data_IF_971190972473
#
_entry.id   IF_971190972473
#
_cell.length_a   1.000
_cell.length_b   1.000
_cell.length_c   1.000
_cell.angle_alpha   90.00
_cell.angle_beta   90.00
_cell.angle_gamma   90.00
#
_symmetry.space_group_name_H-M   'P 1'
#
loop_
_entity.id
_entity.type
_entity.pdbx_description
1 polymer ?
#
# COMPACT_ATOMS: atom_id res chain seq x y z
N UNK A 1 8.32 -18.03 10.31
CA UNK A 1 7.20 -17.78 10.73
C UNK A 1 6.35 -18.94 10.55
N UNK A 2 6.94 -20.24 10.01
CA UNK A 2 5.64 -21.24 10.07
C UNK A 2 6.18 -21.95 11.42
N UNK A 3 7.61 -21.85 12.18
CA UNK A 3 7.56 -22.14 13.53
C UNK A 3 6.78 -21.41 14.51
N UNK A 4 7.06 -19.92 14.47
CA UNK A 4 6.10 -19.16 15.56
C UNK A 4 4.51 -19.68 15.54
N UNK A 5 3.58 -19.90 14.20
CA UNK A 5 2.24 -20.90 13.86
C UNK A 5 2.59 -21.98 14.90
N UNK A 6 3.68 -22.97 14.48
CA UNK A 6 3.81 -24.41 15.43
C UNK A 6 3.67 -23.58 16.57
N UNK A 7 4.19 -22.75 17.39
CA UNK A 7 4.15 -22.29 18.84
C UNK A 7 2.79 -22.06 19.38
N UNK A 8 1.73 -21.59 18.38
CA UNK A 8 0.08 -21.55 18.61
C UNK A 8 0.41 -19.73 18.64
N UNK A 9 1.40 -18.89 18.06
CA UNK A 9 1.47 -17.64 17.43
C UNK A 9 0.78 -17.33 16.42
N UNK A 10 -0.52 -15.96 16.42
CA UNK A 10 -0.85 -15.67 15.17
C UNK A 10 0.28 -14.77 14.50
N UNK A 11 0.65 -15.10 13.59
CA UNK A 11 1.97 -14.05 12.89
C UNK A 11 1.99 -13.79 11.05
N UNK A 12 1.74 -12.54 10.81
CA UNK A 12 1.63 -11.93 9.35
C UNK A 12 2.84 -11.35 9.39
N UNK A 13 3.71 -10.97 8.15
CA UNK A 13 4.13 -10.28 7.52
C UNK A 13 3.83 -9.01 6.45
N UNK A 14 4.01 -7.88 6.77
CA UNK A 14 3.43 -6.78 6.19
C UNK A 14 4.84 -6.25 5.78
N UNK A 15 5.47 -6.40 4.66
CA UNK A 15 6.32 -5.64 3.86
C UNK A 15 6.43 -4.05 3.94
N UNK A 16 6.97 -3.12 3.83
CA UNK A 16 7.33 -1.87 3.78
C UNK A 16 8.16 -1.38 3.24
N UNK A 17 8.00 0.07 2.64
CA UNK A 17 9.29 0.95 1.94
C UNK A 17 9.59 -0.36 0.66
N UNK A 18 8.92 -0.83 -0.02
CA UNK A 18 9.27 -1.27 -1.31
C UNK A 18 9.98 -0.23 -2.34
N UNK A 19 9.28 0.84 -2.39
CA UNK A 19 9.90 2.11 -3.27
C UNK A 19 11.23 2.44 -3.32
N UNK A 20 11.77 2.44 -2.05
CA UNK A 20 13.57 2.39 -1.83
C UNK A 20 14.24 1.30 -1.81
N UNK A 21 13.32 -0.30 -1.97
CA UNK A 21 13.98 -1.23 -2.37
C UNK A 21 14.86 -1.68 -3.03
N UNK A 22 15.41 -1.00 -4.20
CA UNK A 22 15.68 -1.23 -5.24
C UNK A 22 15.60 -2.45 -6.21
N UNK A 23 14.12 -2.97 -6.25
CA UNK A 23 13.74 -3.78 -6.93
C UNK A 23 13.85 -5.41 -6.44
N UNK A 24 14.06 -5.24 -5.27
CA UNK A 24 14.64 -6.00 -4.44
C UNK A 24 12.94 -6.99 -3.83
N UNK A 25 11.94 -6.33 -3.46
CA UNK A 25 10.93 -6.00 -3.07
C UNK A 25 9.94 -7.39 -3.42
N UNK A 26 9.58 -7.01 -5.14
CA UNK A 26 9.11 -8.19 -5.77
C UNK A 26 9.19 -8.49 -7.52
N UNK A 27 10.17 -9.08 -6.81
CA UNK A 27 11.05 -9.74 -7.86
C UNK A 27 10.51 -10.88 -8.31
N UNK A 28 10.61 -11.13 -10.01
CA UNK A 28 10.37 -12.31 -10.56
C UNK A 28 10.96 -13.74 -10.53
N UNK A 29 11.59 -13.92 -9.43
CA UNK A 29 12.58 -14.90 -9.10
C UNK A 29 12.76 -15.01 -7.55
N UNK A 30 13.28 -16.23 -7.02
CA UNK A 30 13.84 -16.52 -5.49
C UNK A 30 15.11 -15.67 -5.31
N UNK A 31 15.38 -15.51 -4.17
CA UNK A 31 16.60 -14.40 -4.18
C UNK A 31 18.06 -15.09 -4.55
N UNK A 32 18.20 -16.60 -4.88
CA UNK A 32 18.78 -16.97 -5.60
C UNK A 32 18.74 -16.62 -6.92
N UNK A 33 18.49 -16.44 -7.64
CA UNK A 33 17.98 -16.76 -8.54
C UNK A 33 17.04 -17.44 -9.54
N UNK A 34 16.64 -18.73 -9.34
CA UNK A 34 15.93 -19.71 -9.50
C UNK A 34 14.86 -18.92 -9.59
N UNK A 35 13.24 -19.76 -10.51
CA UNK A 35 12.11 -19.63 -10.61
C UNK A 35 11.18 -19.82 -9.47
N UNK A 36 10.49 -19.06 -9.23
CA UNK A 36 9.41 -19.08 -8.40
C UNK A 36 8.87 -20.55 -8.31
N UNK A 37 8.63 -21.06 -7.47
CA UNK A 37 8.27 -22.39 -7.74
C UNK A 37 6.18 -22.27 -6.98
N UNK A 38 6.02 -23.23 -6.75
CA UNK A 38 4.38 -23.36 -6.10
C UNK A 38 4.69 -22.92 -5.18
N UNK A 39 5.57 -23.56 -3.77
CA UNK A 39 5.90 -23.55 -2.93
C UNK A 39 6.40 -22.33 -2.36
N UNK A 40 7.37 -21.27 -2.99
CA UNK A 40 7.73 -20.22 -2.25
C UNK A 40 6.15 -19.41 -2.78
N UNK A 41 5.58 -19.54 -3.86
CA UNK A 41 4.81 -18.81 -3.67
C UNK A 41 3.93 -18.33 -2.83
N UNK A 42 2.83 -20.00 -2.10
CA UNK A 42 2.40 -20.25 -1.35
C UNK A 42 2.73 -19.54 0.29
N UNK A 43 4.17 -20.13 0.06
CA UNK A 43 5.05 -19.25 1.47
C UNK A 43 4.91 -17.97 1.33
N UNK A 44 5.09 -16.94 0.55
CA UNK A 44 5.13 -15.81 0.40
C UNK A 44 3.35 -15.28 0.70
N UNK A 45 2.23 -16.12 -0.24
CA UNK A 45 1.05 -15.49 -0.08
C UNK A 45 0.64 -15.88 1.73
N UNK A 46 0.71 -16.90 2.35
CA UNK A 46 0.62 -16.99 3.78
C UNK A 46 1.13 -16.26 4.47
N UNK A 47 2.49 -15.86 4.20
CA UNK A 47 2.92 -14.73 5.18
C UNK A 47 2.81 -13.40 5.08
N UNK A 48 2.99 -13.21 4.01
CA UNK A 48 2.44 -11.82 3.13
C UNK A 48 0.91 -11.24 2.65
N UNK A 49 0.17 -11.43 3.55
CA UNK A 49 -1.33 -11.38 2.68
C UNK A 49 -1.55 -9.59 2.32
N UNK A 50 -0.76 -8.87 3.35
CA UNK A 50 -0.81 -7.41 2.88
C UNK A 50 0.25 -6.74 2.32
N UNK A 51 0.55 -5.72 1.99
CA UNK A 51 1.68 -4.90 1.83
C UNK A 51 1.85 -3.36 2.07
N UNK A 52 2.66 -2.33 2.80
CA UNK A 52 2.54 -1.40 2.72
C UNK A 52 2.51 -0.57 1.34
N UNK A 53 1.29 0.21 1.35
CA UNK A 53 1.71 1.22 -0.17
C UNK A 53 1.97 2.45 -0.09
N UNK A 54 1.58 2.79 1.13
CA UNK A 54 2.43 4.22 1.79
C UNK A 54 2.88 4.64 2.67
N UNK A 55 4.08 5.26 3.04
CA UNK A 55 4.77 5.58 4.14
C UNK A 55 5.36 7.11 4.07
N UNK A 56 5.74 7.46 5.20
CA UNK A 56 6.34 8.55 5.59
C UNK A 56 7.49 8.80 4.71
N UNK A 57 7.98 7.78 4.04
CA UNK A 57 9.18 7.83 2.94
C UNK A 57 9.04 7.66 1.70
N UNK A 58 7.72 8.19 1.56
CA UNK A 58 6.47 8.29 0.10
C UNK A 58 5.93 6.88 -0.31
N UNK A 59 5.37 7.34 -1.31
CA UNK A 59 4.32 6.25 -2.09
C UNK A 59 5.28 5.03 -2.70
N UNK A 60 4.38 3.98 -2.57
CA UNK A 60 5.53 2.60 -3.31
C UNK A 60 3.92 2.25 -4.21
N UNK A 61 2.84 2.72 -3.93
CA UNK A 61 1.95 2.85 -5.33
C UNK A 61 2.41 2.24 -7.03
N UNK A 62 2.46 3.69 -7.47
CA UNK A 62 3.32 3.12 -8.61
C UNK A 62 4.00 4.53 -8.97
N UNK A 63 5.52 4.48 -10.00
CA UNK A 63 5.86 5.60 -10.19
C UNK A 63 5.77 5.92 -11.89
N UNK A 64 6.37 7.42 -12.44
CA UNK A 64 5.84 7.96 -13.58
C UNK A 64 6.55 6.57 -14.51
N UNK A 65 7.67 6.30 -14.22
CA UNK A 65 8.58 5.73 -15.33
C UNK A 65 7.77 4.12 -15.94
N UNK A 66 6.79 3.29 -14.51
CA UNK A 66 6.07 2.53 -14.69
C UNK A 66 4.35 2.76 -15.22
N UNK A 67 3.67 4.21 -15.44
CA UNK A 67 2.62 4.46 -15.35
C UNK A 67 2.44 5.69 -16.02
N UNK A 68 3.81 5.90 -16.92
CA UNK A 68 4.19 7.75 -17.90
C UNK A 68 2.39 8.09 -18.50
N UNK A 69 1.26 7.13 -18.51
CA UNK A 69 0.23 7.91 -18.67
C UNK A 69 -0.43 8.30 -17.86
N UNK A 70 -0.11 8.11 -16.06
CA UNK A 70 -1.09 8.32 -15.18
C UNK A 70 -0.50 9.89 -14.68
N UNK A 71 -1.57 10.74 -14.82
CA UNK A 71 -0.96 11.87 -14.14
C UNK A 71 -0.88 12.49 -12.92
N UNK A 72 -1.35 11.41 -11.70
CA UNK A 72 -0.79 10.98 -10.59
C UNK A 72 0.30 9.92 -10.34
N UNK A 73 0.72 9.32 -10.93
CA UNK A 73 2.19 8.47 -10.75
C UNK A 73 3.33 9.24 -10.30
N UNK A 74 3.51 10.96 -9.85
CA UNK A 74 4.74 11.32 -9.30
C UNK A 74 4.09 11.92 -8.19
N UNK A 75 2.89 11.11 -7.29
CA UNK A 75 3.00 12.07 -5.87
C UNK A 75 3.57 11.01 -4.93
N UNK A 76 4.25 12.57 -4.10
CA UNK A 76 5.22 11.69 -3.20
C UNK A 76 6.47 10.48 -3.58
N UNK A 77 6.90 10.96 -4.52
CA UNK A 77 8.04 9.84 -5.05
C UNK A 77 8.98 9.90 -3.97
N UNK A 78 9.49 9.02 -3.29
CA UNK A 78 10.94 9.31 -2.60
C UNK A 78 12.04 8.39 -3.06
N UNK A 79 12.74 9.41 -3.80
CA UNK A 79 13.48 8.81 -5.42
C UNK A 79 15.06 8.16 -4.86
N UNK A 80 15.39 7.83 -3.38
CA UNK A 80 16.54 7.01 -3.10
C UNK A 80 16.52 5.98 -2.15
N UNK A 81 17.65 4.98 -2.30
CA UNK A 81 17.19 3.41 -1.45
C UNK A 81 17.55 3.86 -0.23
N UNK A 82 16.96 2.99 0.75
CA UNK A 82 16.93 3.81 2.51
C UNK A 82 18.44 4.16 3.13
N UNK A 83 18.60 5.04 3.60
CA UNK A 83 19.91 5.25 4.39
C UNK A 83 20.98 5.43 3.35
N UNK A 84 20.64 6.25 2.07
CA UNK A 84 21.31 6.32 1.10
C UNK A 84 21.27 7.83 0.44
N UNK A 85 21.79 8.00 -0.88
CA UNK A 85 21.71 8.79 -1.69
C UNK A 85 21.69 8.45 -3.27
N UNK A 86 21.56 7.19 -3.32
CA UNK A 86 21.72 6.47 -4.66
C UNK A 86 20.67 5.98 -4.90
N UNK A 87 20.12 6.23 -6.17
CA UNK A 87 18.53 6.15 -6.97
C UNK A 87 18.22 4.78 -6.59
N UNK A 88 16.73 4.62 -6.24
CA UNK A 88 16.51 3.14 -6.12
C UNK A 88 15.86 3.06 -7.59
N UNK A 89 15.44 1.78 -8.24
CA UNK A 89 15.22 1.44 -9.24
C UNK A 89 13.56 0.87 -9.40
N UNK A 90 12.87 1.79 -9.80
CA UNK A 90 11.80 1.51 -10.12
C UNK A 90 11.21 0.02 -10.50
N UNK A 91 11.54 -0.51 -11.18
CA UNK A 91 11.02 -1.59 -11.39
C UNK A 91 11.50 -2.98 -10.14
N UNK A 92 10.46 -3.72 -9.87
CA UNK A 92 9.90 -4.90 -8.86
C UNK A 92 10.08 -3.47 -7.86
N UNK A 93 9.85 -2.47 -7.50
CA UNK A 93 9.76 -1.70 -5.98
C UNK A 93 8.17 -1.25 -5.77
N UNK A 94 7.18 -1.36 -7.21
CA UNK A 94 5.89 -0.63 -6.85
C UNK A 94 4.62 -1.57 -6.71
N UNK A 95 3.95 -1.43 -6.27
CA UNK A 95 2.78 -2.39 -5.89
C UNK A 95 2.00 -2.55 -7.22
N UNK A 96 1.80 -1.27 -7.81
CA UNK A 96 0.82 -1.85 -9.29
C UNK A 96 2.05 -2.73 -9.95
N UNK A 97 2.63 -2.23 -10.40
CA UNK A 97 3.65 -3.56 -11.05
C UNK A 97 4.20 -4.58 -10.85
N UNK A 98 4.26 -4.67 -8.92
CA UNK A 98 3.53 -6.04 -8.74
C UNK A 98 2.33 -7.48 -9.22
N UNK A 99 1.60 -6.28 -8.90
CA UNK A 99 -0.27 -6.63 -9.52
C UNK A 99 0.40 -7.13 -10.80
N UNK A 100 0.70 -6.59 -11.89
CA UNK A 100 0.63 -6.68 -13.19
C UNK A 100 1.45 -8.05 -13.08
N UNK A 101 3.10 -8.25 -12.56
CA UNK A 101 4.05 -9.18 -12.73
C UNK A 101 3.18 -10.51 -11.69
N UNK A 102 2.19 -10.48 -10.73
CA UNK A 102 1.62 -11.47 -10.15
C UNK A 102 1.00 -12.26 -10.98
N UNK A 103 -0.19 -11.43 -12.16
CA UNK A 103 -0.87 -12.12 -12.96
C UNK A 103 0.00 -12.38 -14.23
N UNK A 104 0.65 -11.92 -14.55
CA UNK A 104 2.03 -12.58 -15.44
C UNK A 104 2.55 -14.25 -14.43
N UNK A 105 2.72 -14.15 -13.93
CA UNK A 105 3.45 -15.31 -12.42
C UNK A 105 2.34 -16.19 -12.69
N UNK A 106 1.13 -16.00 -12.56
CA UNK A 106 -0.33 -16.97 -12.23
C UNK A 106 -0.55 -17.43 -13.71
N UNK A 107 -0.23 -17.10 -15.10
CA UNK A 107 -0.52 -17.40 -15.73
C UNK A 107 0.28 -18.86 -16.63
N UNK A 108 1.82 -18.13 -15.79
CA UNK A 108 2.67 -19.08 -16.56
C UNK A 108 3.23 -20.47 -15.12
N UNK A 109 1.35 -20.64 -13.98
CA UNK A 109 1.56 -21.77 -13.70
C UNK A 109 2.29 -22.14 -12.10
N UNK A 110 3.36 -21.21 -12.01
CA UNK A 110 3.38 -21.18 -10.76
C UNK A 110 2.76 -20.60 -9.34
N UNK A 111 1.48 -19.99 -10.10
CA UNK A 111 0.90 -19.35 -8.95
C UNK A 111 1.18 -17.13 -9.41
N UNK A 112 0.45 -16.93 -7.92
CA UNK A 112 0.51 -14.99 -8.18
C UNK A 112 0.76 -14.98 -6.55
N UNK A 113 2.42 -15.20 -6.62
CA UNK A 113 2.72 -14.01 -5.08
C UNK A 113 2.67 -13.07 -4.71
N UNK A 114 1.98 -11.99 -5.60
CA UNK A 114 1.89 -10.61 -5.45
C UNK A 114 0.18 -10.06 -4.94
N UNK A 115 -0.25 -11.18 -4.71
CA UNK A 115 -1.98 -11.30 -4.85
C UNK A 115 -2.32 -10.40 -3.11
N UNK A 116 -1.89 -9.85 -2.78
CA UNK A 116 -1.69 -9.29 -0.89
C UNK A 116 -3.32 -7.90 -1.28
N UNK A 117 -3.27 -7.26 -0.04
CA UNK A 117 -3.95 -6.06 -0.02
C UNK A 117 -2.78 -5.56 0.71
N UNK A 118 -3.69 -4.07 0.58
CA UNK A 118 -2.78 -2.73 1.08
C UNK A 118 -3.33 -2.04 2.08
N UNK A 119 -1.90 -1.49 2.72
CA UNK A 119 -2.33 -0.77 4.04
C UNK A 119 -1.36 0.35 3.83
N UNK A 120 -1.65 1.40 4.53
CA UNK A 120 -0.85 2.43 4.55
C UNK A 120 -0.14 2.26 6.37
N UNK A 121 1.26 3.43 6.59
CA UNK A 121 1.42 3.40 8.04
C UNK A 121 2.46 4.70 7.88
N UNK A 122 2.38 5.11 9.38
CA UNK A 122 3.16 6.64 9.27
C UNK A 122 4.18 5.98 9.33
N UNK A 123 4.57 5.19 10.45
CA UNK A 123 6.73 4.91 10.76
C UNK A 123 6.93 5.84 11.01
N UNK A 124 6.68 6.84 12.11
CA UNK A 124 6.72 7.97 13.01
C UNK A 124 7.72 7.05 14.06
N UNK A 125 8.65 7.61 14.04
CA UNK A 125 9.93 6.86 15.67
C UNK A 125 9.38 8.33 16.25
N UNK A 126 7.81 8.93 16.74
CA UNK A 126 7.74 9.86 17.39
C UNK A 126 6.61 9.17 18.36
N UNK A 127 6.74 9.81 19.94
CA UNK A 127 5.58 9.65 20.53
C UNK A 127 4.46 10.01 20.72
N UNK A 128 4.30 11.41 19.97
CA UNK A 128 3.33 12.35 19.62
C UNK A 128 2.46 12.03 18.18
N UNK A 129 1.29 12.39 17.76
CA UNK A 129 0.71 12.00 16.53
C UNK A 129 0.97 13.63 15.75
N UNK A 130 1.46 12.77 14.75
CA UNK A 130 2.15 13.12 13.47
C UNK A 130 1.37 13.25 11.96
N UNK A 131 0.30 13.00 12.02
CA UNK A 131 -0.69 12.75 10.63
C UNK A 131 -0.95 13.66 10.07
N UNK A 132 -1.05 14.64 10.22
CA UNK A 132 -1.59 15.72 9.31
C UNK A 132 -0.54 16.63 8.60
N UNK A 133 -0.32 16.79 7.32
CA UNK A 133 0.71 17.29 6.52
C UNK A 133 0.84 18.85 7.07
N UNK A 134 0.04 19.51 7.56
CA UNK A 134 -0.20 21.01 7.53
C UNK A 134 0.61 21.04 9.18
N UNK A 135 0.77 20.12 10.05
CA UNK A 135 1.46 19.50 11.07
C UNK A 135 2.29 18.75 11.43
N UNK A 136 3.26 18.70 9.66
CA UNK A 136 3.88 17.51 10.16
C UNK A 136 5.38 17.95 10.65
N UNK A 137 6.07 17.09 11.71
CA UNK A 137 7.10 17.41 12.10
C UNK A 137 8.33 16.54 12.19
N UNK A 138 8.61 15.41 10.94
CA UNK A 138 9.36 14.82 10.76
C UNK A 138 8.74 13.15 11.43
N UNK A 139 9.68 12.42 11.08
CA UNK A 139 9.96 11.36 11.46
C UNK A 139 10.72 10.38 12.77
N UNK A 140 11.03 12.08 13.24
CA UNK A 140 12.52 10.97 14.46
C UNK A 140 12.34 12.42 15.38
N UNK A 141 12.32 12.18 16.28
CA UNK A 141 12.47 13.19 17.46
C UNK A 141 14.16 13.21 17.33
N UNK A 142 14.64 12.72 17.59
CA UNK A 142 16.15 12.95 17.22
C UNK A 142 17.11 13.94 16.19
N UNK A 143 16.13 13.70 15.11
CA UNK A 143 16.44 13.96 14.20
C UNK A 143 15.62 15.42 12.91
N UNK A 144 14.71 15.59 14.07
CA UNK A 144 13.69 16.42 13.68
C UNK A 144 13.02 17.62 14.69
N UNK A 145 14.08 17.50 15.95
CA UNK A 145 13.38 18.73 16.98
C UNK A 145 14.10 19.86 17.13
N UNK A 146 14.60 20.55 16.03
CA UNK A 146 14.75 21.78 15.82
C UNK A 146 14.52 22.28 14.82
N UNK A 147 14.22 23.46 14.40
CA UNK A 147 14.47 24.13 13.33
C UNK A 147 15.21 23.71 12.26
N UNK A 148 16.87 23.85 12.93
CA UNK A 148 17.85 23.53 11.97
C UNK A 148 17.91 21.89 11.34
N UNK A 149 17.64 20.84 12.18
CA UNK A 149 17.67 19.81 11.82
C UNK A 149 16.54 19.49 10.34
N UNK A 150 15.58 20.22 10.52
CA UNK A 150 13.98 20.40 9.50
C UNK A 150 14.83 20.96 8.28
N UNK A 151 15.76 21.59 8.39
CA UNK A 151 15.82 22.70 7.26
C UNK A 151 15.24 23.63 6.84
N UNK A 152 14.44 24.22 8.42
CA UNK A 152 13.59 25.28 8.42
C UNK A 152 14.32 26.75 8.47
N UNK A 153 15.88 26.54 9.39
CA UNK A 153 16.00 27.74 9.46
C UNK A 153 17.71 27.43 8.74
N UNK A 154 18.60 28.61 8.69
CA UNK A 154 19.81 28.28 8.09
C UNK A 154 21.16 28.40 9.39
N UNK A 155 21.73 27.34 9.16
CA UNK A 155 22.76 27.13 10.26
C UNK A 155 23.92 27.78 9.99
N UNK A 156 24.79 27.91 11.41
CA UNK A 156 25.45 29.12 10.99
C UNK A 156 27.31 28.06 10.27
N UNK A 157 27.77 28.92 9.01
CA UNK A 157 29.05 28.30 8.70
C UNK A 157 29.64 28.34 9.48
N UNK A 158 30.41 27.24 9.87
CA UNK A 158 31.92 27.14 10.72
C UNK A 158 32.81 28.15 10.45
N UNK A 159 33.23 28.23 9.13
CA UNK A 159 34.25 29.33 8.87
C UNK A 159 33.45 30.85 8.80
N UNK A 160 32.49 31.07 9.89
CA UNK A 160 32.19 32.96 9.31
C UNK A 160 31.58 33.11 8.32
N UNK A 161 31.37 32.33 7.39
CA UNK A 161 30.44 32.70 6.21
C UNK A 161 28.36 32.80 6.16
N UNK A 162 28.33 32.36 4.83
CA UNK A 162 26.95 33.27 4.92
C UNK A 162 26.12 31.57 5.73
N UNK A 163 25.15 31.61 6.17
CA UNK A 163 24.72 30.73 7.09
C UNK A 163 23.65 30.00 5.68
N UNK A 164 23.14 28.99 5.91
CA UNK A 164 22.85 28.39 4.97
C UNK A 164 21.97 26.97 5.46
N UNK A 165 20.74 26.52 4.39
CA UNK A 165 19.65 25.90 5.13
C UNK A 165 20.16 24.47 4.96
N UNK A 166 19.90 23.61 5.62
CA UNK A 166 20.38 21.99 5.64
C UNK A 166 19.37 21.73 4.80
N UNK A 167 19.83 20.71 3.78
CA UNK A 167 19.18 19.87 3.20
C UNK A 167 18.88 18.40 3.34
N UNK A 168 17.97 18.33 4.44
CA UNK A 168 17.79 16.50 5.01
C UNK A 168 17.39 15.86 4.26
N UNK A 169 17.52 14.39 4.12
CA UNK A 169 16.65 13.74 3.54
C UNK A 169 14.91 13.69 4.07
N UNK A 170 14.93 13.72 5.69
CA UNK A 170 13.48 14.07 6.05
C UNK A 170 12.50 15.44 5.40
N UNK A 171 13.21 16.34 4.61
CA UNK A 171 12.45 17.19 4.02
C UNK A 171 11.59 16.11 2.62
N UNK A 172 11.87 15.10 2.54
CA UNK A 172 10.97 14.32 1.75
C UNK A 172 10.07 13.24 2.13
N UNK A 173 10.12 13.54 3.26
CA UNK A 173 8.81 12.77 4.58
C UNK A 173 7.68 13.64 3.84
N UNK A 174 6.95 12.49 4.15
CA UNK A 174 5.26 13.46 4.43
C UNK A 174 4.64 12.70 5.69
N UNK A 175 3.53 12.90 5.44
CA UNK A 175 2.61 12.73 7.28
C UNK A 175 2.36 11.06 6.53
N UNK A 176 2.12 10.57 6.04
CA UNK A 176 1.62 9.51 5.18
C UNK A 176 2.06 8.36 6.16
N UNK A 177 1.93 7.13 6.59
CA UNK A 177 -0.37 7.19 6.36
C UNK A 177 -0.91 6.44 7.07
N UNK A 178 -2.21 5.88 7.00
CA UNK A 178 -3.11 5.20 8.14
C UNK A 178 -3.37 3.81 7.24
N UNK A 179 -3.52 2.99 8.17
CA UNK A 179 -4.30 1.37 7.33
C UNK A 179 -5.74 1.80 7.96
N UNK A 180 -7.06 1.31 6.69
CA UNK A 180 -8.33 0.88 7.07
C UNK A 180 -8.33 -0.58 6.92
N UNK A 181 -9.18 -0.69 8.27
CA UNK A 181 -9.12 -2.53 8.21
C UNK A 181 -10.71 -2.78 8.36
N UNK A 182 -11.60 -3.00 7.92
CA UNK A 182 -12.71 -3.72 7.47
C UNK A 182 -12.40 -5.09 8.34
N UNK A 183 -12.74 -4.58 9.93
CA UNK A 183 -13.31 -6.44 10.76
C UNK A 183 -14.35 -6.19 11.28
N UNK A 184 -14.42 -7.23 11.78
CA UNK A 184 -16.16 -7.21 12.47
C UNK A 184 -16.64 -7.20 13.42
N UNK A 185 -15.12 -6.62 14.61
CA UNK A 185 -15.27 -6.54 15.56
C UNK A 185 -13.65 -6.19 16.01
N UNK A 186 -13.12 -4.85 17.19
CA UNK A 186 -12.06 -4.45 17.47
C UNK A 186 -10.96 -5.32 18.73
N UNK A 187 -11.50 -6.51 18.86
CA UNK A 187 -10.18 -7.76 19.13
C UNK A 187 -9.27 -7.68 17.69
N UNK A 188 -7.98 -8.40 18.80
CA UNK A 188 -6.73 -8.14 17.63
C UNK A 188 -7.30 -9.87 16.27
N UNK A 189 -7.66 -10.38 17.11
CA UNK A 189 -8.22 -11.88 16.57
C UNK A 189 -9.34 -11.55 15.06
N UNK A 190 -10.13 -10.47 15.16
CA UNK A 190 -11.13 -10.01 14.21
C UNK A 190 -10.33 -9.16 13.17
N UNK A 191 -9.41 -8.47 13.70
CA UNK A 191 -8.23 -7.83 13.25
C UNK A 191 -7.31 -8.43 12.06
N UNK A 192 -6.89 -9.61 12.39
CA UNK A 192 -6.23 -10.59 11.54
C UNK A 192 -6.67 -11.42 11.03
N UNK A 193 -7.80 -11.66 11.09
CA UNK A 193 -8.83 -11.77 10.17
C UNK A 193 -9.41 -11.26 9.29
N UNK A 194 -9.45 -10.21 8.98
CA UNK A 194 -9.51 -8.83 8.00
C UNK A 194 -8.27 -8.81 7.69
N UNK A 195 -6.76 -8.74 8.18
CA UNK A 195 -5.62 -9.08 7.50
C UNK A 195 -5.76 -9.63 6.04
N UNK A 196 -5.76 -11.13 6.71
CA UNK A 196 -5.76 -12.19 6.10
C UNK A 196 -6.81 -12.48 4.53
N UNK A 197 -8.25 -12.12 4.56
CA UNK A 197 -8.62 -11.49 3.79
C UNK A 197 -8.63 -10.70 2.85
N UNK A 198 -7.57 -9.60 3.36
CA UNK A 198 -7.28 -8.33 2.46
C UNK A 198 -8.24 -7.19 2.51
N UNK A 199 -9.37 -7.45 3.46
CA UNK A 199 -10.08 -6.00 3.31
C UNK A 199 -9.88 -5.03 4.08
N UNK A 200 -8.80 -4.42 3.31
CA UNK A 200 -7.80 -3.52 3.84
C UNK A 200 -7.49 -2.36 3.10
N UNK A 201 -7.49 -1.33 3.40
CA UNK A 201 -6.75 0.01 2.27
C UNK A 201 -6.20 0.72 3.07
N UNK A 202 -5.58 1.27 2.22
CA UNK A 202 -4.45 2.25 2.46
C UNK A 202 -4.84 3.84 2.33
N UNK A 203 -4.25 5.19 3.33
CA UNK A 203 -4.93 6.24 2.70
C UNK A 203 -3.23 6.99 3.36
N UNK A 204 -3.06 8.15 2.72
CA UNK A 204 -2.22 9.48 2.45
C UNK A 204 -2.28 9.88 4.24
N UNK A 205 -3.27 9.84 4.74
CA UNK A 205 -3.51 10.53 6.43
C UNK A 205 -4.49 10.94 6.48
N UNK A 206 -5.98 10.77 4.98
CA UNK A 206 -7.15 11.57 5.36
C UNK A 206 -7.87 9.65 6.08
N UNK A 207 -9.01 10.09 6.90
CA UNK A 207 -9.79 9.49 7.37
C UNK A 207 -11.03 9.22 6.80
N UNK A 208 -10.37 8.97 5.58
CA UNK A 208 -12.05 8.53 4.38
C UNK A 208 -12.04 6.92 4.60
N UNK A 209 -13.16 6.37 4.28
CA UNK A 209 -13.58 5.19 4.39
C UNK A 209 -14.03 4.54 3.21
N UNK A 210 -13.57 3.49 2.77
CA UNK A 210 -14.17 3.06 1.52
C UNK A 210 -14.92 2.10 1.27
N UNK A 211 -15.78 1.32 0.83
CA UNK A 211 -16.07 -0.28 0.12
C UNK A 211 -15.65 -0.77 -1.73
N UNK A 212 -15.61 -1.79 -1.57
CA UNK A 212 -15.57 -2.12 -3.04
C UNK A 212 -15.87 -3.42 -2.72
N UNK A 213 -16.85 -3.68 -3.88
CA UNK A 213 -17.28 -5.34 -4.32
C UNK A 213 -17.61 -5.21 -5.55
N UNK A 214 -16.83 -6.65 -6.41
CA UNK A 214 -17.10 -7.11 -7.60
C UNK A 214 -17.74 -8.69 -7.49
N UNK A 215 -19.41 -8.38 -8.27
CA UNK A 215 -19.90 -9.37 -8.27
C UNK A 215 -21.07 -9.68 -9.41
N UNK A 216 -21.63 -10.43 -9.79
CA UNK A 216 -22.64 -10.36 -10.32
C UNK A 216 -24.21 -9.97 -10.07
N UNK A 217 -25.14 -8.93 -10.33
CA UNK A 217 -25.98 -8.50 -10.04
C UNK A 217 -26.19 -7.86 -8.75
N UNK A 218 -25.09 -6.93 -8.42
CA UNK A 218 -24.68 -5.96 -7.46
C UNK A 218 -25.85 -4.82 -7.49
N UNK A 219 -26.32 -4.45 -6.78
CA UNK A 219 -27.56 -3.47 -6.56
C UNK A 219 -27.05 -2.09 -5.92
N UNK A 220 -27.03 -0.93 -6.21
CA UNK A 220 -27.13 0.28 -5.26
C UNK A 220 -27.56 0.55 -3.97
N UNK A 221 -28.91 -0.12 -4.23
CA UNK A 221 -29.88 -0.41 -2.65
C UNK A 221 -28.71 -0.99 -1.93
N UNK A 222 -27.82 -2.02 -2.58
CA UNK A 222 -27.26 -3.10 -0.81
C UNK A 222 -26.15 -1.57 -0.43
N UNK A 223 -26.13 -0.72 -0.47
CA UNK A 223 -25.62 0.52 0.00
C UNK A 223 -25.87 1.28 1.17
N UNK A 224 -27.10 1.38 1.24
CA UNK A 224 -28.22 2.27 1.81
C UNK A 224 -28.11 1.74 2.95
N UNK A 225 -28.05 0.59 4.19
CA UNK A 225 -28.58 0.36 5.46
C UNK A 225 -27.38 -1.20 5.66
N UNK A 226 -27.36 -0.58 7.23
CA UNK A 226 -26.72 -2.19 7.56
C UNK A 226 -27.54 -3.39 7.10
N UNK A 227 -28.39 -4.03 7.17
CA UNK A 227 -29.00 -5.32 6.26
C UNK A 227 -28.72 -5.36 4.95
N UNK A 228 -28.43 -4.03 4.22
CA UNK A 228 -28.11 -4.47 3.15
C UNK A 228 -26.78 -4.96 2.57
N UNK A 229 -26.15 -4.21 3.46
CA UNK A 229 -24.52 -4.60 3.68
C UNK A 229 -24.22 -5.30 3.47
N UNK A 230 -24.85 -6.50 4.58
CA UNK A 230 -25.19 -7.81 4.25
C UNK A 230 -25.16 -8.76 3.38
N UNK A 231 -26.38 -8.29 3.08
CA UNK A 231 -26.49 -8.76 0.80
C UNK A 231 -25.54 -8.52 -0.12
N UNK A 232 -24.66 -7.27 0.38
CA UNK A 232 -23.28 -7.15 -0.83
C UNK A 232 -22.33 -8.03 -0.22
N UNK A 233 -22.15 -8.28 0.66
CA UNK A 233 -20.84 -9.43 1.19
C UNK A 233 -21.18 -10.90 1.15
N UNK A 234 -23.17 -11.03 1.10
CA UNK A 234 -23.54 -12.14 0.47
C UNK A 234 -23.88 -12.68 -1.14
N UNK A 235 -23.57 -11.10 -2.35
CA UNK A 235 -23.36 -11.45 -3.34
C UNK A 235 -22.68 -11.05 -3.85
N UNK A 236 -21.87 -10.57 -3.54
CA UNK A 236 -20.46 -9.89 -4.10
C UNK A 236 -18.87 -10.20 -3.09
N UNK A 237 -18.17 -10.14 -4.10
CA UNK A 237 -16.47 -10.08 -3.68
C UNK A 237 -16.43 -9.52 -2.87
N UNK A 238 -15.91 -9.13 -1.96
CA UNK A 238 -15.69 -7.52 -0.99
C UNK A 238 -13.87 -7.63 -1.66
N UNK A 239 -13.56 -6.55 -1.47
CA UNK A 239 -12.29 -6.05 -1.75
C UNK A 239 -11.01 -6.95 -1.18
N UNK A 240 -9.77 -7.54 -1.91
CA UNK A 240 -9.13 -8.40 -1.32
C UNK A 240 -9.08 -9.68 -1.95
N UNK A 241 -10.46 -9.97 -1.97
CA UNK A 241 -11.01 -11.52 -2.68
C UNK A 241 -10.59 -11.87 -3.93
N UNK A 242 -11.06 -12.79 -4.90
CA UNK A 242 -10.89 -13.06 -5.95
C UNK A 242 -12.25 -13.39 -6.61
N UNK A 243 -12.91 -13.05 -7.33
CA UNK A 243 -13.62 -12.92 -8.15
C UNK A 243 -13.61 -14.66 -9.34
N UNK A 244 -14.53 -15.14 -8.78
CA UNK A 244 -14.84 -16.42 -10.58
C UNK A 244 -15.85 -15.76 -11.28
N UNK A 245 -14.92 -16.23 -12.32
CA UNK A 245 -15.40 -15.39 -13.62
C UNK A 245 -16.58 -16.77 -14.09
N UNK A 246 -17.99 -16.25 -14.53
CA UNK A 246 -18.64 -17.04 -15.09
C UNK A 246 -19.08 -17.01 -16.41
N UNK A 247 -20.20 -18.16 -16.40
CA UNK A 247 -19.30 -17.97 -18.51
C UNK A 247 -20.64 -17.48 -18.78
N UNK A 248 -21.32 -16.50 -18.39
CA UNK A 248 -22.15 -15.20 -18.83
C UNK A 248 -22.09 -14.44 -17.98
N UNK A 249 -22.23 -13.68 -18.41
CA UNK A 249 -22.34 -12.01 -17.57
C UNK A 249 -21.43 -11.09 -17.33
N UNK A 250 -21.19 -9.96 -17.49
CA UNK A 250 -20.23 -9.09 -17.16
C UNK A 250 -20.55 -8.96 -15.36
N UNK A 251 -18.75 -8.65 -15.09
CA UNK A 251 -18.88 -8.44 -13.56
C UNK A 251 -19.15 -6.72 -13.47
N UNK A 252 -19.99 -6.49 -12.39
CA UNK A 252 -20.35 -5.33 -11.61
C UNK A 252 -19.32 -4.87 -10.82
N UNK A 253 -19.04 -3.96 -10.47
CA UNK A 253 -18.36 -2.94 -9.50
C UNK A 253 -19.30 -2.21 -8.62
N UNK A 254 -18.94 -2.44 -7.17
CA UNK A 254 -20.24 -2.00 -5.87
C UNK A 254 -19.09 -0.97 -5.10
N UNK A 255 -19.41 -0.07 -5.76
CA UNK A 255 -18.53 1.19 -4.24
C UNK A 255 -18.90 2.07 -3.72
N UNK A 256 -18.44 2.51 -2.38
CA UNK A 256 -19.33 3.24 -1.56
C UNK A 256 -17.68 3.81 -1.33
N UNK A 257 -17.89 5.69 -1.03
CA UNK A 257 -17.03 6.02 0.23
C UNK A 257 -17.63 7.32 0.70
N UNK A 258 -17.19 7.53 1.55
CA UNK A 258 -17.67 8.51 2.84
C UNK A 258 -16.27 9.38 2.71
N UNK A 259 -15.90 11.05 2.69
CA UNK A 259 -15.02 11.21 2.90
C UNK A 259 -14.42 11.52 3.99
N UNK A 260 -13.61 12.34 4.72
CA UNK A 260 -12.69 12.62 6.19
C UNK A 260 -13.65 13.56 6.14
N UNK A 261 -14.46 13.04 7.80
CA UNK A 261 -15.15 14.35 8.14
C UNK A 261 -14.16 15.62 9.20
N UNK A 262 -12.67 15.70 8.69
CA UNK A 262 -12.25 17.23 9.04
C UNK A 262 -11.65 17.35 8.25
N UNK A 263 -11.52 16.54 6.58
CA UNK A 263 -10.99 16.84 5.21
C UNK A 263 -11.40 17.38 4.58
N UNK A 264 -11.05 17.78 3.85
CA UNK A 264 -11.77 18.12 2.22
C UNK A 264 -12.86 17.04 1.40
N UNK A 265 -13.85 17.68 0.51
CA UNK A 265 -14.94 17.00 0.32
C UNK A 265 -14.25 15.51 -0.56
N UNK A 266 -15.05 14.44 -1.14
CA UNK A 266 -14.51 13.91 -2.12
C UNK A 266 -14.75 14.34 -3.83
N UNK A 267 -13.26 14.20 -3.86
CA UNK A 267 -13.70 14.83 -5.88
C UNK A 267 -13.82 14.03 -6.66
N UNK A 268 -13.68 12.42 -6.70
CA UNK A 268 -13.61 11.99 -7.74
C UNK A 268 -13.05 10.33 -6.82
N UNK A 269 -13.27 9.74 -8.22
CA UNK A 269 -13.47 7.67 -7.92
C UNK A 269 -12.68 7.64 -8.81
N UNK A 270 -11.31 6.71 -9.22
CA UNK A 270 -11.10 6.29 -10.18
C UNK A 270 -11.10 4.83 -10.10
N UNK A 271 -11.08 3.62 -10.86
CA UNK A 271 -10.35 2.54 -10.78
C UNK A 271 -9.52 2.56 -11.68
N UNK A 272 -8.86 1.90 -11.07
CA UNK A 272 -6.89 1.36 -12.08
C UNK A 272 -6.87 -0.37 -12.33
N UNK A 273 -6.75 -0.79 -13.84
CA UNK A 273 -7.26 -1.98 -14.08
C UNK A 273 -5.56 -2.66 -14.59
N UNK A 274 -5.22 -3.51 -14.14
CA UNK A 274 -4.27 -3.71 -15.01
C UNK A 274 -5.06 -5.44 -15.46
N UNK A 275 -4.35 -5.66 -16.51
CA UNK A 275 -5.27 -7.21 -16.93
C UNK A 275 -3.73 -8.15 -17.69
N UNK A 276 -4.18 -9.30 -18.74
CA UNK A 276 -3.42 -9.67 -19.86
C UNK A 276 -3.64 -9.31 -20.70
N UNK A 277 -3.03 -9.67 -21.73
CA UNK A 277 -4.07 -9.78 -23.32
C UNK A 277 -4.01 -11.33 -23.18
N UNK A 278 -3.85 -11.58 -24.43
CA UNK A 278 -4.49 -12.84 -24.87
C UNK A 278 -3.24 -13.93 -25.66
N UNK A 279 -2.29 -12.88 -25.22
CA UNK A 279 -0.91 -13.61 -25.21
C UNK A 279 -0.12 -14.00 -23.86
N UNK A 280 -0.76 -13.28 -22.76
CA UNK A 280 -0.14 -13.46 -21.39
C UNK A 280 0.65 -11.78 -21.01
N UNK A 281 0.86 -10.76 -22.45
CA UNK A 281 1.46 -9.81 -21.75
C UNK A 281 0.64 -8.82 -21.32
N UNK A 282 0.92 -8.05 -20.51
CA UNK A 282 0.90 -7.09 -19.53
C UNK A 282 0.71 -5.83 -19.57
#
# INVERSE_FOLDING_TARGET
>A
MDEQRKAGYDAIAIPHNSNVSNGEMFQLVQYDGSPMDRAYVQRRSRNEPLVENTQIKGTSDTHPFLSPKDEWADFEIFPYRIASRLRSQPQGSYVREAYRNGLQLGDSGAGNPYRFGVIGASDTHNAGESFQENRFVGASGLLSHTPEQLGSVPVASDDGGQRAYTLPTSRLNSASGLAGVWADRNPREDVFAAFRRKETFSTTGTRIRVRFFAGYGLDTSMLVDNDSLELAYNTGQPMGGALRAEPRGEPEFLFWAARDPYGATLERVQIIKGWLDESGTR
#
